data_IF_264703704650
#
_entry.id   IF_264703704650
#
_cell.length_a   1.000
_cell.length_b   1.000
_cell.length_c   1.000
_cell.angle_alpha   90.00
_cell.angle_beta   90.00
_cell.angle_gamma   90.00
#
_symmetry.space_group_name_H-M   'P 1'
#
loop_
_entity.id
_entity.type
_entity.pdbx_description
1 polymer ?
#
# COMPACT_ATOMS: atom_id res chain seq x y z
N UNK A 1 20.42 16.39 -21.16
CA UNK A 1 21.00 14.75 -20.17
C UNK A 1 20.12 14.72 -19.21
N UNK A 2 19.20 13.35 -19.34
CA UNK A 2 18.21 12.65 -18.53
C UNK A 2 19.03 12.29 -17.48
N UNK A 3 19.03 12.75 -16.30
CA UNK A 3 19.99 11.52 -15.22
C UNK A 3 18.69 10.49 -15.00
N UNK A 4 18.36 9.45 -15.37
CA UNK A 4 18.20 8.29 -14.75
C UNK A 4 17.99 8.39 -13.71
N UNK A 5 16.55 8.61 -13.06
CA UNK A 5 16.70 8.25 -11.54
C UNK A 5 16.63 7.14 -11.41
N UNK A 6 17.58 6.61 -10.14
CA UNK A 6 17.52 5.06 -9.81
C UNK A 6 16.15 5.12 -8.51
N UNK A 7 15.27 3.51 -9.57
CA UNK A 7 14.28 3.47 -8.21
C UNK A 7 14.94 3.54 -6.92
N UNK A 8 15.52 2.98 -6.33
CA UNK A 8 16.26 3.03 -4.93
C UNK A 8 16.49 4.33 -4.56
N UNK A 9 16.34 5.72 -5.24
CA UNK A 9 16.48 7.38 -4.95
C UNK A 9 14.89 7.55 -5.35
N UNK A 10 14.10 6.88 -5.85
CA UNK A 10 12.69 7.25 -6.19
C UNK A 10 12.14 7.03 -4.76
N UNK A 11 12.07 5.51 -4.21
CA UNK A 11 12.21 4.67 -2.67
C UNK A 11 12.16 6.22 -1.78
N UNK A 12 13.63 6.69 -1.84
CA UNK A 12 14.27 7.16 -0.63
C UNK A 12 13.43 8.89 -0.70
N UNK A 13 13.05 9.18 -1.51
CA UNK A 13 12.79 10.64 -1.91
C UNK A 13 10.76 10.54 -1.90
N UNK A 14 10.20 9.36 -2.72
CA UNK A 14 8.94 9.87 -3.30
C UNK A 14 8.37 8.77 -2.13
N UNK A 15 9.06 8.22 -0.88
CA UNK A 15 8.34 7.09 -0.29
C UNK A 15 7.85 6.77 -0.05
N UNK A 16 6.65 8.08 0.09
CA UNK A 16 5.18 8.28 0.95
C UNK A 16 3.87 8.26 -0.01
N UNK A 17 4.31 9.00 -1.46
CA UNK A 17 3.72 8.81 -2.72
C UNK A 17 3.26 7.16 -3.01
N UNK A 18 4.59 6.31 -2.53
CA UNK A 18 4.34 5.00 -3.32
C UNK A 18 3.85 4.57 -1.99
N UNK A 19 4.13 5.11 -1.01
CA UNK A 19 3.09 4.14 0.40
C UNK A 19 1.79 4.41 0.33
N UNK A 20 0.88 5.55 -0.45
CA UNK A 20 -0.20 6.21 -0.72
C UNK A 20 -0.59 5.35 -1.55
N UNK A 21 -0.11 5.34 -2.83
CA UNK A 21 -0.48 4.41 -3.62
C UNK A 21 -0.76 3.24 -3.23
N UNK A 22 -0.12 2.31 -2.57
CA UNK A 22 0.06 0.94 -1.88
C UNK A 22 -1.03 0.93 -1.26
N UNK A 23 -1.65 1.59 -0.49
CA UNK A 23 -3.11 1.25 0.37
C UNK A 23 -3.91 1.75 -0.82
N UNK A 24 -3.91 2.25 -1.48
CA UNK A 24 -5.28 2.18 -2.45
C UNK A 24 -5.19 1.06 -3.31
N UNK A 25 -4.08 0.07 -3.74
CA UNK A 25 -4.00 -0.70 -4.03
C UNK A 25 -4.08 -2.14 -3.49
N UNK A 26 -4.07 -1.94 -1.97
CA UNK A 26 -3.95 -2.69 -1.40
C UNK A 26 -6.08 -3.00 -1.37
N UNK A 27 -6.09 -1.71 -0.45
CA UNK A 27 -8.02 -1.81 -1.14
C UNK A 27 -8.60 -2.13 -2.24
N UNK A 28 -8.03 -2.13 -3.09
CA UNK A 28 -8.98 -2.95 -4.54
C UNK A 28 -8.99 -1.53 -5.58
N UNK A 29 -8.02 -0.55 -5.00
CA UNK A 29 -8.79 1.14 -5.61
C UNK A 29 -7.47 1.38 -6.75
N UNK A 30 -7.50 0.41 -8.19
CA UNK A 30 -6.54 1.00 -9.41
C UNK A 30 -6.44 1.88 -10.25
N UNK A 31 -7.30 2.76 -10.11
CA UNK A 31 -7.48 3.40 -10.70
C UNK A 31 -6.56 4.87 -10.35
N UNK A 32 -5.96 4.83 -9.14
CA UNK A 32 -5.24 6.45 -9.38
C UNK A 32 -3.72 5.46 -9.66
N UNK A 33 -3.50 4.64 -9.79
CA UNK A 33 -2.27 4.37 -10.15
C UNK A 33 -2.26 4.01 -11.82
N UNK A 34 -3.37 3.15 -12.22
CA UNK A 34 -3.19 2.51 -13.56
C UNK A 34 -3.52 4.31 -14.28
N UNK A 35 -4.25 5.57 -13.88
CA UNK A 35 -4.20 7.15 -14.57
C UNK A 35 -2.82 7.75 -14.09
N UNK A 36 -1.98 7.11 -13.29
CA UNK A 36 -1.04 7.94 -13.13
C UNK A 36 0.34 7.19 -14.21
N UNK A 37 0.08 5.87 -14.44
CA UNK A 37 0.78 4.97 -15.23
C UNK A 37 0.67 5.23 -16.97
N UNK A 38 -0.51 5.58 -16.93
CA UNK A 38 -1.10 6.49 -18.33
C UNK A 38 -0.86 7.33 -18.81
N UNK A 39 -0.70 8.23 -17.83
CA UNK A 39 -0.72 9.38 -18.14
C UNK A 39 0.69 10.30 -18.95
N UNK A 40 0.28 11.24 -19.96
CA UNK A 40 0.91 12.06 -20.95
C UNK A 40 1.11 13.17 -20.24
N UNK A 41 0.59 14.14 -19.31
CA UNK A 41 0.71 15.32 -18.83
C UNK A 41 0.49 15.46 -17.37
N UNK A 42 1.81 15.53 -17.15
CA UNK A 42 2.15 15.80 -15.31
C UNK A 42 1.21 16.45 -14.94
N UNK A 43 0.25 17.33 -15.46
CA UNK A 43 -1.09 17.75 -14.86
C UNK A 43 -2.05 16.48 -14.32
N UNK A 44 -2.51 15.42 -15.34
CA UNK A 44 -3.47 14.47 -14.41
C UNK A 44 -2.40 13.94 -14.02
N UNK A 45 -1.18 13.54 -13.40
CA UNK A 45 -0.57 12.68 -12.04
C UNK A 45 -1.00 14.16 -11.40
N UNK A 46 -0.78 14.93 -10.96
CA UNK A 46 -1.21 15.91 -9.91
C UNK A 46 -2.47 15.75 -9.33
N UNK A 47 -3.45 15.75 -10.46
CA UNK A 47 -4.78 15.83 -10.01
C UNK A 47 -5.32 14.61 -9.33
N UNK A 48 -4.72 13.37 -9.69
CA UNK A 48 -4.72 11.86 -9.23
C UNK A 48 -3.88 11.69 -7.81
N UNK A 49 -3.09 12.27 -7.89
CA UNK A 49 -2.61 12.75 -6.52
C UNK A 49 -3.03 13.35 -5.43
N UNK A 50 -3.58 14.61 -6.20
CA UNK A 50 -4.89 15.20 -5.14
C UNK A 50 -6.10 14.57 -4.33
N UNK A 51 -6.38 13.73 -5.68
CA UNK A 51 -7.43 12.83 -5.45
C UNK A 51 -7.10 12.16 -4.29
N UNK A 52 -6.43 10.98 -4.78
CA UNK A 52 -6.14 10.54 -4.06
C UNK A 52 -5.58 10.04 -2.18
N UNK A 53 -4.79 11.88 -2.07
CA UNK A 53 -4.99 12.23 -0.69
C UNK A 53 -6.29 12.43 0.04
N UNK A 54 -6.74 13.14 -1.04
CA UNK A 54 -8.04 13.75 -0.10
C UNK A 54 -9.04 12.40 0.49
N UNK A 55 -9.02 11.42 -0.49
CA UNK A 55 -9.34 9.93 -0.22
C UNK A 55 -9.20 9.56 0.78
N UNK A 56 -8.21 9.66 1.55
CA UNK A 56 -7.70 9.50 3.02
C UNK A 56 -7.96 10.20 3.92
N UNK A 57 -8.27 11.54 3.64
CA UNK A 57 -7.98 12.95 4.83
C UNK A 57 -9.55 12.26 5.41
N UNK A 58 -10.32 12.30 4.79
CA UNK A 58 -11.34 12.20 5.08
C UNK A 58 -12.16 10.94 6.18
N UNK A 59 -11.09 9.98 6.15
CA UNK A 59 -11.70 8.53 6.87
C UNK A 59 -10.84 8.68 8.12
N UNK A 60 -11.70 8.20 9.28
CA UNK A 60 -11.71 8.35 10.78
C UNK A 60 -11.01 7.01 10.97
N UNK A 61 -9.41 6.69 11.22
CA UNK A 61 -8.56 5.95 11.81
C UNK A 61 -9.91 5.01 12.90
N UNK A 62 -10.06 3.94 12.86
CA UNK A 62 -10.50 2.82 14.11
C UNK A 62 -9.14 1.80 14.74
N UNK A 63 -9.64 1.62 15.83
CA UNK A 63 -8.56 1.06 16.51
C UNK A 63 -9.42 -0.23 17.37
N UNK A 64 -9.06 -1.43 16.89
CA UNK A 64 -8.91 -2.86 17.48
C UNK A 64 -8.27 -4.01 18.12
N UNK A 65 -8.89 -4.40 19.08
CA UNK A 65 -7.71 -5.37 19.64
C UNK A 65 -8.09 -6.70 18.87
N UNK A 66 -7.41 -7.47 18.44
CA UNK A 66 -6.85 -8.05 17.27
C UNK A 66 -5.62 -8.97 17.44
N UNK A 67 -5.61 -10.44 17.20
CA UNK A 67 -5.06 -11.49 16.90
C UNK A 67 -3.89 -11.28 15.68
N UNK A 68 -2.66 -10.90 15.70
CA UNK A 68 -2.18 -11.22 14.34
C UNK A 68 -1.35 -12.47 13.56
N UNK A 69 -2.33 -12.55 12.43
CA UNK A 69 -1.55 -14.01 11.59
C UNK A 69 -0.14 -14.05 11.23
N UNK A 70 0.48 -14.97 11.46
CA UNK A 70 1.73 -15.43 10.47
C UNK A 70 1.61 -16.25 9.63
N UNK A 71 2.25 -16.23 8.64
CA UNK A 71 2.11 -17.22 7.49
C UNK A 71 3.38 -17.51 7.35
N UNK A 72 3.94 -18.61 7.43
CA UNK A 72 5.11 -19.28 7.68
C UNK A 72 4.99 -20.52 6.29
N UNK A 73 5.99 -20.21 5.45
CA UNK A 73 6.00 -21.33 3.83
C UNK A 73 7.12 -22.07 4.17
N UNK A 74 6.02 -23.26 4.28
CA UNK A 74 7.10 -24.36 4.36
C UNK A 74 6.54 -24.98 3.14
N UNK A 75 7.66 -26.25 2.17
CA UNK A 75 7.78 -26.96 1.18
C UNK A 75 6.35 -27.17 -0.11
N UNK A 76 5.53 -27.24 1.04
CA UNK A 76 4.15 -27.86 0.08
C UNK A 76 2.85 -26.88 0.79
N UNK A 77 3.17 -26.59 2.15
CA UNK A 77 1.83 -25.85 2.69
C UNK A 77 2.32 -24.46 3.52
N UNK A 78 1.32 -23.57 3.37
CA UNK A 78 1.34 -22.30 4.71
C UNK A 78 0.79 -22.75 5.47
N UNK A 79 2.00 -22.65 7.01
CA UNK A 79 1.55 -22.92 7.76
C UNK A 79 1.11 -21.58 8.59
N UNK A 80 -0.34 -21.52 9.14
CA UNK A 80 -0.54 -20.45 9.88
C UNK A 80 -0.62 -20.32 11.16
N UNK A 81 0.44 -19.68 11.68
CA UNK A 81 0.08 -19.33 13.35
C UNK A 81 -0.55 -18.01 13.85
N UNK A 82 -0.85 -17.98 15.12
CA UNK A 82 -1.65 -17.01 15.72
C UNK A 82 -1.00 -16.48 16.55
N UNK A 83 -0.55 -14.96 17.16
CA UNK A 83 0.00 -14.15 17.87
C UNK A 83 -1.01 -15.14 19.54
N UNK A 84 -0.14 -15.18 20.10
CA UNK A 84 -0.88 -15.44 21.87
C UNK A 84 -1.51 -14.34 22.10
N UNK A 85 -0.40 -12.88 21.98
CA UNK A 85 -1.52 -11.77 22.57
C UNK A 85 -2.12 -10.94 21.78
N UNK A 86 -3.20 -10.25 22.19
CA UNK A 86 -4.03 -9.44 21.06
C UNK A 86 -2.81 -8.12 21.30
N UNK A 87 -3.33 -7.73 20.05
CA UNK A 87 -2.70 -6.27 19.63
C UNK A 87 -3.80 -5.32 19.84
N UNK A 88 -3.72 -4.33 20.01
CA UNK A 88 -4.49 -2.94 19.54
C UNK A 88 -3.82 -2.42 18.18
N UNK A 89 -4.58 -2.56 16.44
CA UNK A 89 -4.24 -2.24 15.72
C UNK A 89 -5.20 -1.52 15.30
N UNK A 90 -4.48 -0.01 14.77
CA UNK A 90 -5.12 1.07 13.80
C UNK A 90 -5.37 1.07 12.72
N UNK A 91 -6.46 1.03 11.81
CA UNK A 91 -6.60 1.04 10.83
C UNK A 91 -7.70 1.91 9.65
N UNK A 92 -7.45 2.33 8.94
CA UNK A 92 -8.33 3.07 8.53
C UNK A 92 -9.91 2.15 7.55
N UNK A 93 -9.31 0.83 6.87
CA UNK A 93 -10.48 0.05 6.39
C UNK A 93 -10.68 -1.14 6.47
N UNK A 94 -11.24 -2.07 6.68
CA UNK A 94 -11.16 -3.21 7.06
C UNK A 94 -12.21 -4.33 5.74
N UNK A 95 -11.40 -5.42 5.79
CA UNK A 95 -12.12 -6.24 4.93
C UNK A 95 -12.08 -7.52 5.10
N UNK A 96 -13.53 -8.28 5.17
CA UNK A 96 -13.91 -9.64 6.26
C UNK A 96 -13.24 -10.90 4.95
N UNK A 97 -12.21 -11.74 5.95
CA UNK A 97 -11.74 -12.81 4.99
C UNK A 97 -12.91 -14.15 4.99
N UNK A 98 -12.50 -15.14 4.56
CA UNK A 98 -13.33 -16.67 5.03
C UNK A 98 -12.25 -17.21 5.87
N UNK A 99 -12.91 -17.74 6.49
CA UNK A 99 -11.72 -18.11 7.59
C UNK A 99 -10.82 -19.64 6.20
N UNK A 100 -11.69 -20.41 5.42
CA UNK A 100 -10.95 -21.36 4.54
C UNK A 100 -10.07 -20.74 3.70
N UNK A 101 -10.00 -19.80 3.35
CA UNK A 101 -9.11 -19.45 2.30
C UNK A 101 -8.22 -18.74 3.53
N UNK A 102 -8.08 -18.21 4.28
CA UNK A 102 -6.89 -17.68 5.35
C UNK A 102 -6.26 -18.70 5.85
N UNK A 103 -6.79 -19.94 6.09
CA UNK A 103 -6.05 -21.10 6.83
C UNK A 103 -5.35 -21.82 5.08
N UNK A 104 -6.03 -21.69 4.41
CA UNK A 104 -5.45 -22.17 3.08
C UNK A 104 -4.11 -21.39 2.64
N UNK A 105 -3.79 -20.30 3.63
CA UNK A 105 -2.73 -18.99 2.97
C UNK A 105 -3.42 -18.67 1.38
N UNK A 106 -4.86 -18.56 1.35
CA UNK A 106 -4.98 -17.75 -0.26
C UNK A 106 -5.20 -16.73 -0.03
N UNK A 107 -4.69 -15.61 0.19
CA UNK A 107 -4.25 -14.47 0.31
C UNK A 107 -4.61 -13.44 -0.95
N UNK A 108 -5.36 -12.77 -1.14
CA UNK A 108 -5.15 -12.28 -2.54
C UNK A 108 -4.04 -10.91 -1.94
N UNK A 109 -2.41 -10.94 -3.20
CA UNK A 109 -1.34 -10.85 -3.16
C UNK A 109 -1.29 -9.18 -2.89
N UNK A 110 -2.47 -8.44 -3.23
CA UNK A 110 -2.36 -6.95 -3.19
C UNK A 110 -2.70 -6.77 -1.52
N UNK A 111 -3.54 -7.52 -0.97
CA UNK A 111 -3.38 -7.07 0.77
C UNK A 111 -2.18 -6.67 1.29
N UNK A 112 -1.13 -7.21 1.21
CA UNK A 112 -0.17 -7.87 1.44
C UNK A 112 1.14 -6.60 1.09
N UNK A 113 0.45 -5.48 0.81
CA UNK A 113 1.26 -3.79 0.47
C UNK A 113 0.57 -3.60 1.48
N UNK A 114 -0.43 -3.25 1.93
CA UNK A 114 -0.77 -2.53 3.22
C UNK A 114 -1.65 -2.56 4.27
N UNK A 115 -1.64 -4.16 4.00
CA UNK A 115 -2.90 -4.98 4.87
C UNK A 115 -2.54 -5.87 6.00
N UNK A 116 -2.67 -5.59 6.80
CA UNK A 116 -2.06 -7.21 8.10
C UNK A 116 -3.34 -8.00 8.08
N UNK A 117 -2.90 -9.43 7.96
CA UNK A 117 -4.28 -10.17 8.22
C UNK A 117 -4.20 -10.83 9.79
N UNK A 118 -5.45 -10.66 10.34
CA UNK A 118 -5.83 -10.78 11.87
C UNK A 118 -6.94 -11.52 11.58
N UNK A 119 -7.68 -12.01 13.33
CA UNK A 119 -8.35 -12.79 13.79
C UNK A 119 -8.62 -11.84 15.19
N UNK A 120 -10.19 -11.60 14.98
CA UNK A 120 -10.78 -10.76 15.99
C UNK A 120 -10.86 -11.89 17.36
N UNK A 121 -11.13 -11.36 18.38
CA UNK A 121 -11.95 -12.09 19.46
C UNK A 121 -13.22 -12.68 19.70
N UNK A 122 -14.15 -11.64 18.18
CA UNK A 122 -15.23 -12.83 17.63
C UNK A 122 -15.07 -14.05 17.00
N UNK A 123 -13.61 -14.45 16.52
CA UNK A 123 -13.46 -15.51 15.64
C UNK A 123 -13.42 -14.98 14.17
N UNK A 124 -13.60 -13.59 13.41
CA UNK A 124 -13.64 -13.32 12.20
C UNK A 124 -12.28 -13.16 12.08
N UNK A 125 -11.93 -13.07 10.61
CA UNK A 125 -10.88 -12.84 10.02
C UNK A 125 -10.88 -11.67 9.05
N UNK A 126 -10.08 -10.48 9.51
CA UNK A 126 -10.20 -9.45 8.71
C UNK A 126 -8.52 -8.95 8.00
N UNK A 127 -8.87 -8.15 6.73
CA UNK A 127 -7.92 -7.42 6.19
C UNK A 127 -8.13 -6.41 7.06
N UNK A 128 -6.91 -5.83 7.32
CA UNK A 128 -6.69 -4.37 8.03
C UNK A 128 -6.52 -3.12 7.49
N UNK A 129 -6.11 -2.28 6.57
CA UNK A 129 -5.70 -1.23 5.90
C UNK A 129 -5.08 -0.60 6.98
N UNK A 130 -3.83 -0.24 7.31
CA UNK A 130 -3.09 0.65 8.12
C UNK A 130 -3.23 2.23 7.56
N UNK A 131 -3.19 2.91 7.97
CA UNK A 131 -2.91 4.63 7.79
C UNK A 131 -2.38 4.24 6.73
N UNK A 132 -1.81 4.91 5.67
CA UNK A 132 -0.79 5.74 4.87
C UNK A 132 -0.37 6.17 5.02
N UNK A 133 1.49 6.45 4.58
CA UNK A 133 1.81 7.53 5.35
C UNK A 133 1.56 9.02 3.71
N UNK A 134 1.02 10.07 4.57
CA UNK A 134 0.51 11.05 3.64
C UNK A 134 1.65 11.71 3.03
N UNK A 135 2.73 12.08 1.39
CA UNK A 135 3.05 12.85 1.24
C UNK A 135 3.26 14.24 1.96
N UNK A 136 4.39 15.08 1.87
CA UNK A 136 4.06 16.25 2.63
C UNK A 136 3.77 17.22 1.25
N UNK A 137 3.16 18.61 1.13
CA UNK A 137 3.55 19.43 0.07
C UNK A 137 5.01 19.55 -0.59
N UNK A 138 5.78 19.60 -0.08
CA UNK A 138 7.34 19.87 -0.32
C UNK A 138 7.43 18.29 -1.11
N UNK A 139 7.25 17.09 -0.61
CA UNK A 139 7.37 15.96 -1.41
C UNK A 139 7.06 15.79 -3.10
N UNK A 140 5.89 16.41 -3.06
CA UNK A 140 4.69 16.46 -3.52
C UNK A 140 5.35 17.33 -4.84
N UNK A 141 5.54 18.82 -4.58
CA UNK A 141 6.60 19.41 -5.26
C UNK A 141 7.44 19.39 -6.04
N UNK A 142 8.64 18.30 -5.40
CA UNK A 142 9.65 18.50 -5.84
C UNK A 142 9.50 17.03 -6.60
N UNK A 143 8.60 16.48 -6.56
CA UNK A 143 8.12 15.05 -7.59
C UNK A 143 7.50 15.40 -8.85
N UNK A 144 6.62 16.86 -8.86
CA UNK A 144 5.97 17.70 -9.75
C UNK A 144 7.28 18.33 -11.15
N UNK A 145 7.86 19.14 -10.17
CA UNK A 145 8.80 19.68 -10.56
C UNK A 145 10.15 18.63 -11.73
N UNK A 146 10.27 17.60 -11.14
CA UNK A 146 10.96 15.95 -11.96
C UNK A 146 10.35 16.12 -13.18
N UNK A 147 8.29 15.78 -13.08
CA UNK A 147 7.76 15.16 -14.00
C UNK A 147 7.39 16.38 -15.22
N UNK A 148 7.36 17.38 -14.48
CA UNK A 148 7.41 18.71 -14.95
C UNK A 148 8.60 19.17 -16.11
N UNK A 149 9.82 18.75 -15.84
CA UNK A 149 11.12 19.18 -16.63
C UNK A 149 11.03 18.07 -17.73
N UNK A 150 9.95 16.77 -18.21
CA UNK A 150 9.84 16.10 -18.69
C UNK A 150 9.81 14.96 -18.78
N UNK A 151 10.65 14.13 -17.80
CA UNK A 151 10.65 12.82 -17.18
C UNK A 151 9.43 12.50 -16.66
N UNK A 152 8.80 11.93 -17.25
CA UNK A 152 7.01 11.14 -17.05
C UNK A 152 7.70 9.48 -16.75
N UNK A 153 8.91 9.11 -17.34
CA UNK A 153 8.91 7.76 -16.13
C UNK A 153 8.85 7.98 -14.96
N UNK A 154 9.57 8.62 -14.43
CA UNK A 154 9.59 8.43 -12.99
C UNK A 154 7.68 8.37 -12.19
N UNK A 155 7.48 8.82 -12.73
CA UNK A 155 5.90 8.84 -12.34
C UNK A 155 5.43 7.02 -12.64
N UNK A 156 5.82 6.19 -13.66
CA UNK A 156 5.37 5.35 -14.27
C UNK A 156 6.50 4.51 -13.75
N UNK A 157 7.64 4.26 -12.45
CA UNK A 157 8.39 3.67 -11.48
C UNK A 157 8.01 4.30 -10.35
N UNK A 158 6.78 4.71 -10.07
CA UNK A 158 6.26 5.32 -8.76
C UNK A 158 5.16 4.55 -9.01
N UNK A 159 4.52 4.33 -9.95
CA UNK A 159 3.13 3.28 -10.15
C UNK A 159 3.27 2.14 -9.79
N UNK A 160 4.28 1.65 -10.84
CA UNK A 160 5.03 0.57 -11.08
C UNK A 160 5.13 -0.39 -9.15
N UNK A 161 6.06 0.36 -8.85
CA UNK A 161 6.78 0.43 -7.11
C UNK A 161 5.07 0.41 -6.05
N UNK A 162 4.46 1.11 -6.39
CA UNK A 162 3.00 0.51 -5.72
C UNK A 162 2.42 -0.47 -5.75
N UNK A 163 2.62 -0.87 -7.12
CA UNK A 163 2.37 -2.28 -7.40
C UNK A 163 3.07 -3.31 -6.45
N UNK A 164 4.18 -3.49 -6.45
CA UNK A 164 5.03 -4.66 -6.19
C UNK A 164 5.47 -4.44 -4.22
N UNK A 165 5.27 -5.49 -3.84
CA UNK A 165 5.00 -5.84 -2.11
C UNK A 165 7.22 -5.81 -2.04
N UNK A 166 7.63 -5.28 -1.74
CA UNK A 166 8.74 -4.72 -1.18
C UNK A 166 9.36 -6.10 -0.86
N UNK A 167 10.50 -6.96 -1.24
CA UNK A 167 11.02 -7.95 -1.09
C UNK A 167 11.20 -7.31 0.43
N UNK A 168 11.07 -8.03 1.47
CA UNK A 168 11.46 -8.04 3.24
C UNK A 168 12.90 -7.80 3.14
N UNK A 169 13.10 -7.07 3.26
CA UNK A 169 14.21 -7.22 5.03
C UNK A 169 13.17 -6.85 6.26
N UNK A 170 13.48 -7.96 6.87
CA UNK A 170 13.00 -8.12 8.34
C UNK A 170 12.62 -7.05 8.66
N UNK A 171 11.31 -7.20 9.25
CA UNK A 171 10.85 -6.37 10.40
C UNK A 171 9.64 -7.29 11.12
#
# INVERSE_FOLDING_TARGET
MTSEISTLEILKKFGNIVDLLRYHVACGRFSFVDRINAAMDPRIVEETLREAIRAIIGIEPSSRSVYRIKFEREEEASKVTFEKQPIELVYCESKELKERDVLAGKIPSRIWLHGTVVKTRDGKYLACFTPPRIPSESEISEFMDIISTGDLSVARKIAHLALFRPTRRGR
#
